data_IF_568224924388
#
_entry.id   IF_568224924388
#
_cell.length_a   1.000
_cell.length_b   1.000
_cell.length_c   1.000
_cell.angle_alpha   90.00
_cell.angle_beta   90.00
_cell.angle_gamma   90.00
#
_symmetry.space_group_name_H-M   'P 1'
#
loop_
_entity.id
_entity.type
_entity.pdbx_description
1 polymer ?
#
# COMPACT_ATOMS: atom_id res chain seq x y z
N UNK A 1 -9.91 -1.81 19.12
CA UNK A 1 -9.98 -1.18 17.96
C UNK A 1 -10.26 -2.01 16.44
N UNK A 2 -11.17 -2.39 15.63
CA UNK A 2 -10.45 -3.45 15.00
C UNK A 2 -10.34 -2.38 13.38
N UNK A 3 -8.90 -2.88 13.21
CA UNK A 3 -8.37 -2.31 12.21
C UNK A 3 -9.51 -2.99 11.10
N UNK A 4 -9.24 -1.97 9.43
CA UNK A 4 -9.82 -2.58 8.17
C UNK A 4 -9.13 -3.93 7.71
N UNK A 5 -10.13 -4.26 6.91
CA UNK A 5 -9.48 -5.54 6.19
C UNK A 5 -8.78 -4.95 4.90
N UNK A 6 -7.29 -5.89 5.52
CA UNK A 6 -6.59 -5.80 3.79
C UNK A 6 -7.04 -6.06 2.75
N UNK A 7 -6.99 -5.53 1.75
CA UNK A 7 -7.41 -6.23 0.14
C UNK A 7 -6.31 -5.70 -0.46
N UNK A 8 -5.11 -6.54 0.04
CA UNK A 8 -3.85 -6.63 -0.97
C UNK A 8 -3.22 -8.34 -0.88
N UNK A 9 -2.20 -8.47 -2.00
CA UNK A 9 -1.42 -9.60 -1.19
C UNK A 9 -0.40 -9.68 -0.58
N UNK A 10 -1.03 -10.28 0.76
CA UNK A 10 0.17 -10.71 1.57
C UNK A 10 1.49 -11.65 0.49
N UNK A 11 2.72 -10.90 0.76
CA UNK A 11 3.37 -11.78 0.21
C UNK A 11 4.87 -12.58 1.36
N UNK A 12 4.85 -11.86 2.77
CA UNK A 12 5.66 -12.71 3.55
C UNK A 12 5.04 -12.16 4.92
N UNK A 13 5.52 -13.21 5.93
CA UNK A 13 4.85 -12.84 7.41
C UNK A 13 5.70 -13.86 8.05
N UNK A 14 6.21 -13.26 9.49
CA UNK A 14 7.04 -13.33 10.41
C UNK A 14 6.75 -13.16 11.53
N UNK A 15 6.53 -14.16 12.52
CA UNK A 15 6.68 -13.79 13.88
C UNK A 15 7.96 -13.46 14.80
N UNK A 16 8.36 -12.70 15.69
CA UNK A 16 9.34 -11.87 16.01
C UNK A 16 9.02 -11.58 17.53
N UNK A 17 10.68 -11.27 17.86
CA UNK A 17 10.73 -10.34 19.02
C UNK A 17 11.69 -9.46 18.88
N UNK A 18 11.76 -7.92 19.41
CA UNK A 18 12.07 -6.74 19.47
C UNK A 18 13.48 -6.91 19.19
N UNK A 19 14.44 -7.87 20.29
CA UNK A 19 15.44 -8.13 20.28
C UNK A 19 16.20 -9.20 19.55
N UNK A 20 15.06 -10.02 18.65
CA UNK A 20 15.43 -10.92 17.37
C UNK A 20 16.19 -9.95 15.96
N UNK A 21 17.21 -10.20 15.86
CA UNK A 21 17.89 -10.32 14.15
C UNK A 21 17.04 -10.56 13.39
N UNK A 22 16.50 -10.18 12.72
CA UNK A 22 16.65 -11.42 11.25
C UNK A 22 16.27 -9.73 9.57
N UNK A 23 15.71 -11.01 9.04
CA UNK A 23 15.26 -10.12 7.38
C UNK A 23 13.92 -10.44 7.10
N UNK A 24 13.42 -10.18 6.92
CA UNK A 24 11.92 -10.61 6.40
C UNK A 24 11.72 -9.38 5.11
N UNK A 25 11.67 -10.60 3.95
CA UNK A 25 11.21 -10.28 2.37
C UNK A 25 10.81 -10.10 1.57
N UNK A 26 9.82 -9.38 1.25
CA UNK A 26 8.87 -9.22 0.29
C UNK A 26 8.53 -9.00 -0.89
N UNK A 27 8.84 -9.87 -2.04
CA UNK A 27 8.65 -9.35 -3.00
C UNK A 27 7.51 -9.23 -3.84
N UNK A 28 7.72 -8.33 -4.97
CA UNK A 28 6.53 -7.69 -5.71
C UNK A 28 5.82 -9.07 -6.51
N UNK A 29 4.64 -9.23 -6.36
CA UNK A 29 3.95 -10.15 -7.28
C UNK A 29 4.57 -9.97 -8.82
N UNK A 30 4.43 -9.04 -9.27
CA UNK A 30 5.16 -8.86 -10.96
C UNK A 30 6.24 -7.06 -10.64
N UNK A 31 7.01 -7.56 -11.51
CA UNK A 31 8.45 -6.65 -11.57
C UNK A 31 9.65 -6.90 -10.34
N UNK A 32 10.69 -5.79 -10.69
CA UNK A 32 11.92 -5.83 -9.49
C UNK A 32 11.79 -5.37 -8.58
N UNK A 33 10.54 -5.02 -7.65
CA UNK A 33 10.31 -4.21 -6.50
C UNK A 33 10.59 -5.18 -5.64
N UNK A 34 11.19 -5.16 -4.48
CA UNK A 34 11.68 -5.63 -3.03
C UNK A 34 11.15 -4.70 -1.86
N UNK A 35 10.33 -5.00 -0.82
CA UNK A 35 10.04 -4.88 -0.03
C UNK A 35 10.89 -5.38 1.50
N UNK A 36 11.96 -4.99 2.51
CA UNK A 36 12.35 -5.51 3.34
C UNK A 36 12.03 -5.08 4.69
N UNK A 37 12.24 -6.13 5.64
CA UNK A 37 12.04 -5.50 6.79
C UNK A 37 13.63 -6.37 7.69
N UNK A 38 14.15 -5.52 8.00
CA UNK A 38 15.43 -6.35 8.93
C UNK A 38 15.35 -5.49 10.61
N UNK A 39 15.56 -6.41 11.18
CA UNK A 39 16.32 -5.87 12.61
C UNK A 39 17.67 -6.75 12.96
N UNK A 40 18.29 -5.75 12.96
CA UNK A 40 19.88 -5.74 14.25
C UNK A 40 19.37 -6.56 15.66
N UNK A 41 18.48 -6.53 16.13
CA UNK A 41 18.02 -6.22 17.37
C UNK A 41 18.39 -5.50 18.09
N UNK A 42 18.44 -4.14 17.59
CA UNK A 42 18.30 -3.16 18.33
C UNK A 42 17.11 -2.10 17.84
N UNK A 43 17.19 -2.03 16.64
CA UNK A 43 16.56 -1.26 15.56
C UNK A 43 15.70 -2.22 14.52
N UNK A 44 14.75 -1.63 13.85
CA UNK A 44 13.94 -1.78 12.91
C UNK A 44 13.99 -1.29 11.58
N UNK A 45 14.52 -1.40 10.23
CA UNK A 45 14.30 -0.82 9.55
C UNK A 45 12.86 -1.52 8.43
N UNK A 46 12.31 -0.49 7.50
CA UNK A 46 11.77 -1.30 6.49
C UNK A 46 12.27 -0.39 5.54
N UNK A 47 12.62 -1.39 4.25
CA UNK A 47 13.20 -0.50 2.95
C UNK A 47 12.80 -0.99 1.75
N UNK A 48 12.59 0.00 0.66
CA UNK A 48 12.08 -0.14 -0.55
C UNK A 48 13.86 -0.22 -1.46
N UNK A 49 13.72 -1.69 -2.16
CA UNK A 49 14.58 -1.85 -2.86
C UNK A 49 13.84 -1.89 -4.37
N UNK A 50 14.63 -1.66 -5.64
CA UNK A 50 14.71 -2.35 -6.55
C UNK A 50 15.90 -2.84 -7.37
N UNK A 51 15.70 -4.44 -7.47
CA UNK A 51 16.52 -5.30 -8.15
C UNK A 51 16.88 -5.10 -9.35
N UNK A 52 16.00 -4.47 -10.20
CA UNK A 52 16.64 -3.93 -11.67
C UNK A 52 17.32 -2.88 -12.02
N UNK A 53 18.13 -1.89 -10.67
CA UNK A 53 18.77 -1.33 -10.87
C UNK A 53 20.47 -1.58 -10.13
N UNK A 54 21.30 -0.78 -10.50
CA UNK A 54 23.00 -1.21 -10.26
C UNK A 54 23.20 -0.76 -8.13
N UNK A 55 22.46 0.37 -7.90
CA UNK A 55 21.78 0.45 -6.44
C UNK A 55 20.61 0.23 -6.21
N UNK A 56 20.28 -1.25 -5.37
CA UNK A 56 19.03 -1.36 -5.41
C UNK A 56 18.24 -0.79 -4.52
N UNK A 57 18.81 -0.43 -3.30
CA UNK A 57 18.31 0.66 -2.00
C UNK A 57 17.73 1.95 -3.02
N UNK A 58 16.30 1.81 -2.15
CA UNK A 58 16.28 3.46 -3.00
C UNK A 58 15.29 3.99 -1.38
N UNK A 59 14.61 3.42 -0.60
CA UNK A 59 14.43 4.15 0.75
C UNK A 59 14.15 3.40 1.91
N UNK A 60 14.10 4.19 2.69
CA UNK A 60 14.24 3.31 4.06
C UNK A 60 13.47 4.14 5.14
N UNK A 61 12.31 3.32 5.88
CA UNK A 61 12.30 3.89 7.14
C UNK A 61 12.50 3.58 8.56
N UNK A 62 12.74 3.84 9.63
CA UNK A 62 13.08 3.58 10.97
C UNK A 62 11.24 3.05 11.17
N UNK A 63 11.35 1.78 11.78
CA UNK A 63 9.92 1.25 12.63
C UNK A 63 10.05 0.86 13.97
N UNK A 64 10.97 0.33 14.33
CA UNK A 64 10.98 1.13 15.92
C UNK A 64 12.70 1.08 16.27
N UNK A 65 12.65 1.67 17.74
CA UNK A 65 14.28 1.61 18.44
C UNK A 65 13.98 0.83 19.33
N UNK A 66 14.80 0.28 20.30
CA UNK A 66 14.77 -0.48 21.79
C UNK A 66 14.37 0.27 22.93
N UNK A 67 14.04 1.97 22.48
CA UNK A 67 13.53 2.80 23.41
C UNK A 67 12.13 2.78 23.57
N UNK A 68 11.35 2.36 22.09
CA UNK A 68 10.37 3.03 21.51
C UNK A 68 9.27 1.47 21.73
N UNK A 69 9.77 0.65 21.56
CA UNK A 69 9.02 -0.64 21.65
C UNK A 69 9.78 -2.23 22.81
N UNK A 70 8.23 -2.73 23.60
CA UNK A 70 8.50 -3.73 24.34
C UNK A 70 9.14 -4.55 23.91
N UNK A 71 9.60 -5.99 24.65
CA UNK A 71 10.74 -7.27 23.93
C UNK A 71 9.33 -8.38 24.23
N UNK A 72 8.37 -7.96 23.23
CA UNK A 72 7.13 -8.84 23.69
C UNK A 72 6.71 -9.38 21.84
N UNK A 73 6.02 -10.90 21.71
CA UNK A 73 5.59 -11.25 20.56
C UNK A 73 5.32 -10.15 19.87
N UNK A 74 5.39 -10.15 18.47
CA UNK A 74 5.09 -9.53 17.33
C UNK A 74 4.65 -10.51 16.28
N UNK A 75 3.83 -9.89 15.18
CA UNK A 75 4.15 -10.89 13.58
C UNK A 75 3.90 -9.59 12.86
N UNK A 76 5.02 -9.48 11.84
CA UNK A 76 5.08 -8.71 10.90
C UNK A 76 4.61 -9.80 9.30
N UNK A 77 3.51 -8.48 8.55
CA UNK A 77 3.66 -8.76 7.78
C UNK A 77 3.92 -7.97 6.18
N UNK A 78 3.85 -8.32 5.28
CA UNK A 78 4.31 -7.24 4.20
C UNK A 78 3.04 -7.64 2.98
N UNK A 79 2.64 -6.65 2.56
CA UNK A 79 1.11 -6.88 1.37
C UNK A 79 2.16 -5.79 0.29
N UNK A 80 1.56 -6.54 -0.63
CA UNK A 80 1.75 -5.26 -2.16
C UNK A 80 0.49 -5.39 -2.45
N UNK A 81 -0.22 -3.90 -3.52
CA UNK A 81 -1.07 -3.47 -3.62
C UNK A 81 -1.20 -4.78 -5.11
N UNK A 82 -2.56 -3.88 -5.76
CA UNK A 82 -3.01 -4.99 -6.95
C UNK A 82 -1.89 -4.88 -8.11
N UNK A 83 -1.79 -3.23 -8.22
CA UNK A 83 -0.63 -3.43 -9.65
C UNK A 83 1.12 -3.44 -8.96
N UNK A 84 1.23 -4.18 -7.27
CA UNK A 84 2.47 -4.29 -7.65
C UNK A 84 3.42 -3.14 -7.49
N UNK A 85 2.54 -2.04 -7.13
CA UNK A 85 3.90 -0.52 -7.28
C UNK A 85 4.01 -0.36 -6.13
N UNK A 86 2.91 -0.40 -4.77
CA UNK A 86 2.93 -0.22 -3.38
C UNK A 86 3.17 -1.20 -2.49
N UNK A 87 4.12 -1.06 -1.39
CA UNK A 87 4.23 -1.95 -0.22
C UNK A 87 4.01 -1.63 0.75
N UNK A 88 3.15 -2.62 1.96
CA UNK A 88 2.62 -1.64 3.27
C UNK A 88 3.23 -2.78 4.28
N UNK A 89 3.80 -2.62 5.03
CA UNK A 89 4.15 -3.03 6.42
C UNK A 89 2.92 -3.16 7.31
N UNK A 90 2.87 -4.10 8.07
CA UNK A 90 1.81 -4.02 9.11
C UNK A 90 2.64 -4.92 10.07
N UNK A 91 2.37 -4.31 11.62
CA UNK A 91 2.76 -5.49 12.84
C UNK A 91 1.67 -5.51 13.91
N UNK A 92 1.43 -6.60 13.87
CA UNK A 92 0.31 -7.07 14.51
C UNK A 92 -1.22 -6.57 14.07
N UNK A 93 -1.14 -6.72 12.79
CA UNK A 93 -2.09 -6.33 11.96
C UNK A 93 -2.32 -4.35 11.38
N UNK A 94 -1.59 -4.29 12.40
CA UNK A 94 -1.95 -2.14 12.47
C UNK A 94 -0.64 -1.86 11.21
N UNK A 95 -1.18 -1.12 10.30
CA UNK A 95 -0.71 -0.26 9.58
C UNK A 95 0.89 0.39 9.74
N UNK A 96 2.12 -0.04 9.88
CA UNK A 96 3.36 0.65 10.46
C UNK A 96 3.95 2.12 9.28
N UNK A 97 4.24 1.13 7.43
CA UNK A 97 4.71 1.87 6.86
C UNK A 97 4.17 1.49 5.81
N UNK A 98 4.59 2.35 4.84
CA UNK A 98 4.18 2.07 3.36
C UNK A 98 4.87 2.35 2.07
N UNK A 99 5.47 2.20 0.82
CA UNK A 99 6.13 2.90 0.02
C UNK A 99 5.48 2.76 -1.16
N UNK A 100 5.08 3.80 -1.60
CA UNK A 100 4.79 4.35 -3.36
C UNK A 100 6.24 3.83 -4.37
N UNK A 101 6.49 2.99 -5.02
CA UNK A 101 7.67 2.75 -5.98
C UNK A 101 7.07 3.79 -6.78
N UNK A 102 5.94 3.65 -7.89
CA UNK A 102 5.32 4.61 -8.73
C UNK A 102 5.61 6.30 -8.33
N UNK A 103 5.29 6.65 -7.11
CA UNK A 103 5.49 7.78 -6.70
C UNK A 103 6.93 8.42 -6.15
N UNK A 104 7.60 7.05 -5.83
CA UNK A 104 8.65 7.29 -5.21
C UNK A 104 9.00 8.27 -3.30
N UNK A 105 7.67 7.12 -3.15
CA UNK A 105 7.32 8.12 -1.34
C UNK A 105 7.39 7.17 -0.92
N UNK A 106 7.40 7.41 0.55
CA UNK A 106 7.26 6.21 2.03
C UNK A 106 6.74 7.21 2.62
N UNK A 107 6.14 6.33 3.94
CA UNK A 107 5.78 7.08 5.53
C UNK A 107 5.57 5.72 6.18
N UNK A 108 6.12 6.30 7.48
CA UNK A 108 5.84 5.44 8.39
C UNK A 108 5.26 6.02 9.85
N UNK A 109 5.14 4.89 10.70
CA UNK A 109 4.33 5.79 11.65
C UNK A 109 5.46 6.44 13.10
N UNK A 110 6.24 6.09 13.05
CA UNK A 110 7.62 6.73 13.39
C UNK A 110 8.29 8.00 12.65
N UNK A 111 7.86 8.63 11.46
CA UNK A 111 8.08 9.65 10.72
C UNK A 111 9.64 10.07 10.36
N UNK A 112 10.20 8.54 10.65
CA UNK A 112 11.57 9.01 10.42
C UNK A 112 12.45 8.08 9.26
N UNK A 113 13.54 8.45 8.60
CA UNK A 113 14.32 9.54 9.04
C UNK A 113 13.27 10.91 8.47
N UNK A 114 13.36 11.74 8.99
CA UNK A 114 13.15 13.29 8.52
C UNK A 114 13.12 13.52 6.77
N UNK A 115 13.48 14.68 6.26
CA UNK A 115 13.91 14.79 4.74
C UNK A 115 15.28 15.17 5.25
N UNK A 116 16.04 14.57 4.43
CA UNK A 116 17.52 14.30 4.45
C UNK A 116 17.91 14.67 2.66
N UNK A 117 17.87 15.46 2.45
CA UNK A 117 18.10 16.01 1.01
C UNK A 117 17.63 15.05 -0.49
N UNK A 118 18.39 14.81 -1.29
CA UNK A 118 17.38 14.62 -2.05
C UNK A 118 17.47 13.04 -2.68
N UNK A 119 16.13 12.68 -1.67
CA UNK A 119 15.84 11.11 -0.98
C UNK A 119 14.71 10.90 -2.16
N UNK A 120 13.98 9.88 -1.74
CA UNK A 120 13.43 9.28 -2.94
C UNK A 120 11.51 9.89 -1.58
N UNK A 121 11.77 10.32 -0.67
CA UNK A 121 10.71 10.78 -0.31
C UNK A 121 11.36 12.53 0.46
N UNK A 122 10.70 13.21 -0.54
CA UNK A 122 11.59 14.51 -0.54
C UNK A 122 10.81 15.18 0.88
N UNK A 123 9.80 15.23 1.31
CA UNK A 123 8.86 15.45 1.91
C UNK A 123 9.39 14.85 3.77
N UNK A 124 10.01 13.96 3.58
CA UNK A 124 10.12 13.14 4.87
C UNK A 124 9.41 12.08 4.82
N UNK A 125 9.32 11.24 6.04
CA UNK A 125 8.59 9.79 6.04
C UNK A 125 7.34 9.97 7.17
N UNK A 126 6.67 11.43 6.91
CA UNK A 126 5.57 11.20 8.12
C UNK A 126 4.31 10.74 7.53
N UNK A 127 3.58 9.96 8.71
CA UNK A 127 2.20 9.00 7.72
C UNK A 127 1.05 9.79 6.74
N UNK A 128 0.92 9.47 6.16
CA UNK A 128 0.19 9.68 5.23
C UNK A 128 -1.09 9.03 5.27
N UNK A 129 -2.32 9.05 5.91
CA UNK A 129 -3.32 7.94 5.89
C UNK A 129 -4.08 7.72 4.21
N UNK A 130 -3.80 8.57 3.48
CA UNK A 130 -4.17 8.78 1.72
C UNK A 130 -3.39 7.27 1.43
N UNK A 131 -2.35 7.23 1.71
CA UNK A 131 -1.47 5.85 1.54
C UNK A 131 -1.96 4.54 1.26
N UNK A 132 -2.46 4.20 2.41
CA UNK A 132 -3.64 3.09 3.13
C UNK A 132 -4.42 3.11 2.12
N UNK A 133 -5.45 4.26 1.31
CA UNK A 133 -6.33 3.54 0.96
C UNK A 133 -6.01 2.42 -0.88
N UNK A 134 -5.17 2.48 -1.16
CA UNK A 134 -4.55 1.38 -1.93
C UNK A 134 -4.78 -0.34 -1.35
N UNK A 135 -4.67 -0.46 -0.17
CA UNK A 135 -4.59 -1.65 0.71
C UNK A 135 -6.08 -1.88 1.34
N UNK A 136 -7.22 -0.99 0.84
CA UNK A 136 -8.26 -1.38 1.66
C UNK A 136 -9.52 -1.57 0.55
N UNK A 137 -10.19 -2.53 1.16
CA UNK A 137 -11.63 -2.83 0.27
C UNK A 137 -12.36 -1.76 -0.57
N UNK A 138 -12.74 -1.82 -2.03
CA UNK A 138 -12.87 -0.63 -2.44
C UNK A 138 -14.34 -0.29 -1.78
N UNK A 139 -14.62 0.95 -1.20
CA UNK A 139 -16.20 1.32 -0.57
C UNK A 139 -17.37 1.01 -1.85
N UNK A 140 -18.28 0.35 -1.07
CA UNK A 140 -19.56 0.06 -1.68
C UNK A 140 -19.42 1.43 -2.61
N UNK A 141 -19.59 2.54 -2.50
CA UNK A 141 -19.71 3.88 -3.85
C UNK A 141 -18.78 3.60 -4.77
N UNK A 142 -17.43 3.07 -4.39
CA UNK A 142 -16.43 3.20 -5.86
C UNK A 142 -16.83 1.81 -6.70
N UNK A 143 -17.31 0.30 -5.60
CA UNK A 143 -17.78 -0.70 -6.50
C UNK A 143 -19.20 -0.31 -7.36
N UNK A 144 -19.89 0.69 -7.28
CA UNK A 144 -21.33 0.95 -7.81
C UNK A 144 -21.02 1.64 -8.81
N UNK A 145 -20.01 3.11 -8.84
CA UNK A 145 -19.50 3.39 -9.70
C UNK A 145 -18.71 2.52 -11.12
N UNK A 146 -17.74 1.57 -10.69
CA UNK A 146 -17.03 0.82 -12.07
C UNK A 146 -18.29 -0.33 -12.49
N UNK A 147 -19.30 -0.34 -11.68
CA UNK A 147 -20.17 -1.00 -12.27
C UNK A 147 -21.15 -0.55 -13.28
N UNK A 148 -21.05 1.02 -13.00
CA UNK A 148 -22.55 1.32 -13.92
C UNK A 148 -21.67 2.04 -15.10
N UNK A 149 -20.58 2.62 -14.84
CA UNK A 149 -19.12 2.23 -16.13
C UNK A 149 -19.52 1.37 -16.91
N UNK A 150 -19.14 -0.28 -16.17
CA UNK A 150 -19.40 -0.88 -16.83
C UNK A 150 -20.42 -1.22 -17.64
N UNK A 151 -21.77 -0.67 -17.06
CA UNK A 151 -23.26 -0.93 -17.84
C UNK A 151 -23.13 0.29 -19.15
N UNK A 152 -22.90 1.13 -18.71
CA UNK A 152 -23.26 2.04 -19.53
C UNK A 152 -22.17 1.63 -20.94
N UNK A 153 -20.89 1.43 -20.59
CA UNK A 153 -20.09 0.85 -21.57
C UNK A 153 -20.44 -0.49 -22.36
N UNK A 154 -21.16 -1.44 -22.25
CA UNK A 154 -22.23 -2.08 -22.61
C UNK A 154 -23.17 -1.87 -23.78
N UNK A 155 -24.16 -0.71 -23.47
CA UNK A 155 -25.12 -0.43 -24.09
C UNK A 155 -24.38 0.78 -25.10
N UNK A 156 -23.02 1.24 -24.76
CA UNK A 156 -22.68 1.71 -26.33
C UNK A 156 -22.37 0.87 -27.53
N UNK A 157 -21.98 -0.39 -27.29
CA UNK A 157 -21.92 -1.93 -27.76
C UNK A 157 -22.77 -1.98 -28.91
N UNK A 158 -24.44 -1.80 -28.30
CA UNK A 158 -25.60 -2.31 -29.19
C UNK A 158 -25.62 -1.04 -30.00
N UNK A 159 -25.41 0.26 -30.05
CA UNK A 159 -25.79 0.96 -30.81
C UNK A 159 -25.05 0.98 -32.59
N UNK A 160 -25.27 -0.46 -33.20
CA UNK A 160 -24.89 -0.27 -34.52
C UNK A 160 -25.87 -1.25 -35.10
N UNK A 161 -27.23 -1.53 -34.32
CA UNK A 161 -28.44 -2.43 -34.95
C UNK A 161 -29.65 -1.58 -34.85
N UNK A 162 -30.22 -0.56 -35.70
CA UNK A 162 -31.53 -0.56 -36.10
C UNK A 162 -31.85 0.83 -34.93
N UNK A 163 -32.62 1.99 -35.25
CA UNK A 163 -33.01 3.20 -34.74
C UNK A 163 -34.38 2.55 -34.55
N UNK A 164 -35.06 2.06 -33.07
CA UNK A 164 -36.77 2.03 -33.18
C UNK A 164 -36.22 1.95 -31.68
N UNK A 165 -37.09 2.44 -30.67
CA UNK A 165 -37.32 2.47 -29.31
C UNK A 165 -36.22 3.23 -28.54
N UNK A 166 -36.02 4.78 -28.70
CA UNK A 166 -35.57 5.37 -27.10
C UNK A 166 -36.73 5.42 -26.31
N UNK A 167 -36.73 4.90 -25.22
CA UNK A 167 -37.12 5.43 -24.20
C UNK A 167 -36.15 5.88 -23.50
N UNK A 168 -36.64 7.75 -23.49
CA UNK A 168 -36.04 8.77 -22.15
C UNK A 168 -36.29 8.00 -20.37
N UNK A 169 -35.03 7.83 -20.22
CA UNK A 169 -35.23 7.54 -19.02
C UNK A 169 -33.87 7.90 -18.27
N UNK A 170 -32.88 8.70 -18.49
CA UNK A 170 -31.92 9.13 -17.29
C UNK A 170 -32.81 10.24 -16.68
N UNK A 171 -32.98 10.17 -15.00
CA UNK A 171 -33.08 10.82 -15.15
C UNK A 171 -32.01 11.87 -14.01
N UNK A 172 -32.31 12.66 -14.36
CA UNK A 172 -31.44 13.89 -14.05
C UNK A 172 -32.39 14.27 -12.75
N UNK A 173 -31.80 14.07 -11.87
CA UNK A 173 -32.04 14.58 -10.24
C UNK A 173 -31.11 14.59 -9.48
N UNK A 174 -30.10 15.23 -8.81
CA UNK A 174 -29.83 15.28 -7.46
C UNK A 174 -29.05 16.59 -7.45
N UNK A 175 -29.11 17.90 -8.12
CA UNK A 175 -28.60 19.25 -7.28
C UNK A 175 -30.02 19.52 -6.83
N UNK A 176 -30.32 19.47 -5.82
CA UNK A 176 -30.68 20.43 -4.86
C UNK A 176 -29.86 20.39 -3.05
#
# INVERSE_FOLDING_TARGET
MQYPTIDATLVAEQDFRISQSFVLRGQAPEGSFLAVLESDGETGYFYALDSSRGQPFQDGCLIWNQESAEDKHYTAKIYWNKDSTKALLTINDFPNAIFDFGRRSGCCRTGYPPQLGPTWSPNGHEWQEAMLADFLPPTPWETLAEKLEELCSIDARFENTDPILIVETCPSAFLG
#
